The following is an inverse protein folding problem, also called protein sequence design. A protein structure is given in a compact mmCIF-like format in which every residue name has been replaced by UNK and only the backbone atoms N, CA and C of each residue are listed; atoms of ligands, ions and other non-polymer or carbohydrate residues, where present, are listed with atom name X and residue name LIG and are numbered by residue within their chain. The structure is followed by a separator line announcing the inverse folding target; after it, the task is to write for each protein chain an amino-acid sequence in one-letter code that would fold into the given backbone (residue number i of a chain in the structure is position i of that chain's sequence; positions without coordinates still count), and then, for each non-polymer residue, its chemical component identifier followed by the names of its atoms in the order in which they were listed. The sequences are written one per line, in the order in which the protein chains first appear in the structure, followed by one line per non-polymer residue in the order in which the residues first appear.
data_IF_851015627615
#
_entry.id   IF_851015627615
#
_cell.length_a   1.000
_cell.length_b   1.000
_cell.length_c   1.000
_cell.angle_alpha   90.00
_cell.angle_beta   90.00
_cell.angle_gamma   90.00
#
_symmetry.space_group_name_H-M   'P 1'
#
loop_
_entity.id
_entity.type
_entity.pdbx_description
1 polymer ?
#
# COMPACT_ATOMS: atom_id res chain seq x y z
N UNK A 1 -16.91 -20.35 5.69
CA UNK A 1 -17.05 -18.85 5.25
C UNK A 1 -15.78 -18.04 5.69
N UNK A 2 -15.48 -17.93 4.20
CA UNK A 2 -13.85 -16.83 4.46
C UNK A 2 -15.18 -15.66 4.46
N UNK A 3 -14.73 -14.97 5.78
CA UNK A 3 -15.01 -13.73 6.45
C UNK A 3 -14.20 -13.13 5.97
N UNK A 4 -13.74 -12.56 5.18
CA UNK A 4 -12.52 -11.04 4.87
C UNK A 4 -13.23 -9.79 4.93
N UNK A 5 -12.43 -9.01 5.48
CA UNK A 5 -12.98 -7.50 5.50
C UNK A 5 -13.08 -7.11 3.81
N UNK A 6 -14.05 -6.51 3.45
CA UNK A 6 -13.83 -6.34 1.81
C UNK A 6 -12.90 -5.10 1.20
N UNK A 7 -13.01 -4.30 2.36
CA UNK A 7 -11.33 -3.79 1.85
C UNK A 7 -9.96 -4.41 1.89
N UNK A 8 -10.05 -5.25 2.33
CA UNK A 8 -8.74 -6.30 2.69
C UNK A 8 -8.59 -7.24 0.95
N UNK A 9 -9.65 -7.82 0.63
CA UNK A 9 -10.17 -7.97 -0.73
C UNK A 9 -9.47 -7.07 -2.02
N UNK A 10 -9.83 -5.90 -1.29
CA UNK A 10 -9.45 -5.07 -2.36
C UNK A 10 -8.09 -4.54 -2.75
N UNK A 11 -7.90 -4.48 -1.21
CA UNK A 11 -6.27 -4.63 -1.20
C UNK A 11 -5.46 -5.99 -2.07
N UNK A 12 -5.84 -7.11 -1.25
CA UNK A 12 -4.99 -8.22 -1.91
C UNK A 12 -5.47 -7.96 -3.77
N UNK A 13 -6.48 -7.44 -4.17
CA UNK A 13 -6.50 -7.76 -5.71
C UNK A 13 -5.69 -6.19 -6.37
N UNK A 14 -5.83 -5.69 -5.88
CA UNK A 14 -4.98 -4.44 -5.91
C UNK A 14 -3.28 -4.78 -6.20
N UNK A 15 -3.12 -5.15 -5.26
CA UNK A 15 -1.42 -5.97 -4.50
C UNK A 15 -1.01 -6.87 -6.19
N UNK A 16 -2.02 -7.40 -6.75
CA UNK A 16 -1.71 -8.90 -8.01
C UNK A 16 -1.08 -7.54 -9.03
N UNK A 17 -1.18 -6.01 -8.89
CA UNK A 17 -1.00 -5.56 -10.27
C UNK A 17 0.21 -5.31 -10.26
N UNK A 18 0.92 -5.13 -11.01
CA UNK A 18 2.50 -4.83 -10.95
C UNK A 18 2.90 -3.47 -11.00
N UNK A 19 2.08 -2.53 -11.78
CA UNK A 19 2.01 -1.08 -11.62
C UNK A 19 2.03 -0.91 -10.29
N UNK A 20 1.31 -1.35 -9.38
CA UNK A 20 0.66 -0.89 -7.91
C UNK A 20 2.03 -1.21 -7.34
N UNK A 21 2.66 -2.57 -7.17
CA UNK A 21 4.07 -3.00 -7.04
C UNK A 21 4.69 -2.30 -6.76
N UNK A 22 4.93 -1.76 -8.29
CA UNK A 22 6.19 -0.67 -8.64
C UNK A 22 6.19 0.46 -7.52
N UNK A 23 4.65 1.44 -7.82
CA UNK A 23 4.30 2.33 -7.09
C UNK A 23 4.91 2.26 -6.09
N UNK A 24 4.07 1.46 -5.10
CA UNK A 24 4.50 1.25 -3.79
C UNK A 24 6.23 1.20 -3.69
N UNK A 25 6.51 0.16 -3.96
CA UNK A 25 8.11 0.09 -3.89
C UNK A 25 9.30 0.99 -4.22
N UNK A 26 8.68 1.78 -5.04
CA UNK A 26 9.40 3.43 -5.52
C UNK A 26 9.11 4.30 -4.48
N UNK A 27 7.46 4.40 -4.00
CA UNK A 27 7.66 5.12 -3.14
C UNK A 27 7.52 5.02 -1.66
N UNK A 28 8.07 4.21 -1.13
CA UNK A 28 9.09 3.22 -0.27
C UNK A 28 10.49 4.15 0.02
N UNK A 29 10.80 3.58 -1.51
CA UNK A 29 12.57 4.50 -0.86
C UNK A 29 12.57 6.19 -1.01
N UNK A 30 11.66 6.44 -1.48
CA UNK A 30 11.82 8.01 -2.17
C UNK A 30 10.12 8.45 -2.33
N UNK A 31 9.90 9.41 -1.50
CA UNK A 31 8.80 9.90 -2.00
C UNK A 31 9.05 10.74 -3.36
N UNK A 32 7.83 10.64 -4.26
CA UNK A 32 8.15 10.24 -5.29
C UNK A 32 6.45 11.07 -6.21
N UNK A 33 6.61 12.01 -7.19
CA UNK A 33 5.49 12.18 -8.10
C UNK A 33 4.98 11.82 -9.06
N UNK A 34 3.61 11.69 -9.09
CA UNK A 34 3.41 11.02 -10.51
C UNK A 34 4.25 10.70 -11.85
N UNK A 35 4.76 12.57 -12.37
CA UNK A 35 5.37 12.06 -13.16
C UNK A 35 6.43 11.40 -13.12
N UNK A 36 7.28 11.22 -11.88
CA UNK A 36 8.24 10.39 -11.38
C UNK A 36 8.53 8.93 -11.42
N UNK A 37 7.64 8.35 -11.64
CA UNK A 37 6.82 7.40 -11.33
C UNK A 37 6.83 6.63 -13.02
N UNK A 38 6.72 7.52 -13.73
CA UNK A 38 6.98 6.74 -15.30
C UNK A 38 8.08 5.91 -15.60
N UNK A 39 9.14 6.90 -15.17
CA UNK A 39 10.36 6.17 -15.38
C UNK A 39 10.29 4.72 -15.03
N UNK A 40 9.87 4.79 -14.01
CA UNK A 40 9.52 2.99 -13.47
C UNK A 40 8.76 2.32 -13.81
N UNK A 41 7.29 2.88 -13.77
CA UNK A 41 6.13 2.10 -14.18
C UNK A 41 6.08 1.47 -15.81
N UNK A 42 6.31 0.57 -16.21
CA UNK A 42 6.01 0.32 -17.80
C UNK A 42 4.48 0.15 -17.95
N UNK A 43 4.32 1.67 -17.58
CA UNK A 43 2.54 1.80 -17.93
C UNK A 43 2.23 3.46 -18.29
N UNK A 44 1.22 3.72 -18.94
CA UNK A 44 0.83 5.19 -18.84
C UNK A 44 0.65 5.88 -17.56
N UNK A 45 1.23 7.21 -17.96
CA UNK A 45 0.43 8.58 -17.22
C UNK A 45 -0.88 8.32 -16.01
N UNK A 46 -1.88 8.24 -17.52
CA UNK A 46 -3.06 7.31 -17.40
C UNK A 46 -3.73 6.49 -16.13
N UNK A 47 -2.77 5.11 -16.22
CA UNK A 47 -2.94 4.52 -15.44
C UNK A 47 -2.38 4.76 -13.99
N UNK A 48 -0.88 5.45 -13.70
CA UNK A 48 -0.09 5.90 -12.87
C UNK A 48 -0.97 6.56 -12.34
N UNK A 49 -1.66 7.16 -12.37
CA UNK A 49 -2.56 8.23 -12.19
C UNK A 49 -3.59 7.40 -11.05
N UNK A 50 -4.57 6.70 -12.14
CA UNK A 50 -5.46 5.54 -11.34
C UNK A 50 -5.11 4.86 -9.96
N UNK A 51 -3.68 4.36 -10.60
CA UNK A 51 -3.37 3.35 -9.33
C UNK A 51 -3.02 4.57 -7.95
N UNK A 52 -2.17 5.51 -8.33
CA UNK A 52 -2.38 5.85 -7.19
C UNK A 52 -3.82 6.52 -6.75
N UNK A 53 -4.38 6.69 -7.02
CA UNK A 53 -5.70 6.75 -6.48
C UNK A 53 -6.59 5.53 -5.77
N UNK A 54 -5.97 4.75 -6.59
CA UNK A 54 -7.15 3.48 -5.72
C UNK A 54 -6.16 2.81 -4.71
N UNK A 55 -5.20 3.02 -4.60
CA UNK A 55 -3.85 3.14 -3.66
C UNK A 55 -4.05 4.47 -2.28
N UNK A 56 -4.67 5.53 -2.52
CA UNK A 56 -5.01 6.55 -1.65
C UNK A 56 -5.78 6.33 -0.88
N UNK A 57 -7.03 5.83 -1.36
CA UNK A 57 -8.61 5.37 -1.23
C UNK A 57 -7.97 4.03 -0.05
N UNK A 58 -7.50 3.21 -0.49
CA UNK A 58 -7.14 2.21 0.74
C UNK A 58 -5.94 2.65 1.98
N UNK A 59 -6.07 3.74 1.79
CA UNK A 59 -4.25 4.00 2.67
C UNK A 59 -3.03 3.60 2.44
N UNK A 60 -3.10 3.05 1.26
CA UNK A 60 -1.81 2.09 1.11
C UNK A 60 -0.17 3.55 0.78
N UNK A 61 -0.92 4.58 -0.18
CA UNK A 61 -0.52 5.84 0.01
C UNK A 61 -0.74 6.99 0.83
N UNK A 62 0.59 7.94 0.79
CA UNK A 62 0.36 8.87 1.66
C UNK A 62 0.56 10.29 0.57
N UNK A 63 -0.15 11.30 0.47
CA UNK A 63 0.31 12.48 -0.49
C UNK A 63 0.43 13.71 0.54
N UNK A 64 2.00 13.87 0.13
CA UNK A 64 2.82 14.97 0.25
C UNK A 64 2.96 16.20 -0.41
N UNK A 65 1.98 17.41 -0.16
CA UNK A 65 2.08 18.49 -1.24
C UNK A 65 3.44 19.84 -0.68
N UNK A 66 4.32 19.22 -1.53
CA UNK A 66 5.28 20.44 -1.94
C UNK A 66 5.63 21.60 -2.91
N UNK A 67 5.50 22.45 -1.52
CA UNK A 67 5.58 24.06 -2.54
C UNK A 67 6.65 25.00 -2.88
N UNK A 68 7.46 25.17 -4.35
CA UNK A 68 8.24 25.73 -4.74
C UNK A 68 7.83 27.20 -5.01
N UNK A 69 9.18 27.68 -4.80
CA UNK A 69 8.88 29.33 -4.66
C UNK A 69 9.00 30.15 -5.65
N UNK A 70 8.59 28.94 -7.05
CA UNK A 70 8.27 29.49 -8.23
C UNK A 70 6.87 29.24 -8.73
N UNK A 71 5.68 28.58 -7.56
CA UNK A 71 4.31 28.62 -7.59
C UNK A 71 3.97 27.62 -8.21
N UNK A 72 4.90 26.97 -8.89
CA UNK A 72 4.56 25.39 -9.41
C UNK A 72 4.20 24.49 -7.81
N UNK A 73 2.99 23.83 -7.73
CA UNK A 73 2.43 22.94 -7.16
C UNK A 73 2.69 21.49 -7.50
N UNK A 74 3.89 20.20 -6.78
CA UNK A 74 3.29 19.24 -7.16
C UNK A 74 3.38 18.61 -6.04
N UNK A 75 2.59 17.41 -6.32
CA UNK A 75 2.19 16.24 -5.23
C UNK A 75 3.26 15.17 -5.49
N UNK A 76 3.69 15.04 -4.05
CA UNK A 76 4.84 13.40 -4.18
C UNK A 76 3.79 12.55 -3.57
N UNK A 77 3.80 11.25 -3.54
CA UNK A 77 3.50 10.25 -2.93
C UNK A 77 4.85 9.56 -1.97
N UNK A 78 4.57 8.78 -0.74
CA UNK A 78 5.40 8.08 -0.11
C UNK A 78 4.19 6.74 0.13
N UNK A 79 4.92 5.79 0.46
CA UNK A 79 4.16 4.26 0.82
C UNK A 79 3.91 4.46 1.98
N UNK A 80 2.47 4.64 2.32
CA UNK A 80 2.01 3.92 3.55
C UNK A 80 2.26 2.52 4.14
N UNK A 81 2.13 1.37 2.94
CA UNK A 81 1.95 0.38 3.39
C UNK A 81 3.50 -0.12 3.98
N UNK A 82 3.22 -0.78 5.20
CA UNK A 82 4.46 -1.04 5.76
C UNK A 82 4.63 -2.65 5.64
N UNK A 83 3.36 -3.19 5.76
CA UNK A 83 3.37 -4.35 5.94
C UNK A 83 2.16 -5.24 5.80
N UNK A 84 1.88 -6.53 4.56
CA UNK A 84 0.57 -7.47 4.34
C UNK A 84 1.12 -8.82 4.72
N UNK A 85 0.00 -9.09 6.13
CA UNK A 85 0.16 -10.87 5.88
C UNK A 85 -0.95 -11.34 6.06
N UNK A 86 -0.96 -12.56 5.24
CA UNK A 86 -1.94 -13.24 5.01
C UNK A 86 -1.66 -14.54 5.97
N UNK A 87 -2.84 -14.86 6.40
CA UNK A 87 -2.76 -16.41 6.99
C UNK A 87 -4.07 -17.27 6.99
N UNK A 88 -3.91 -18.67 6.79
CA UNK A 88 -4.44 -20.06 6.11
C UNK A 88 -4.98 -20.79 7.13
N UNK A 89 -6.14 -20.63 8.52
CA UNK A 89 -6.06 -21.88 9.37
C UNK A 89 -7.78 -22.48 9.62
N UNK A 90 -7.70 -23.72 9.10
CA UNK A 90 -8.98 -24.35 9.51
C UNK A 90 -10.01 -23.55 8.43
N UNK A 91 -9.38 -23.36 7.46
CA UNK A 91 -10.28 -22.96 6.40
C UNK A 91 -10.77 -21.67 6.13
N UNK A 92 -10.06 -20.76 7.08
CA UNK A 92 -10.37 -19.19 7.11
C UNK A 92 -9.28 -18.48 6.85
N UNK A 93 -9.15 -17.88 5.97
CA UNK A 93 -8.60 -17.03 5.60
C UNK A 93 -8.85 -15.79 6.43
N UNK A 94 -7.44 -15.31 6.90
CA UNK A 94 -7.27 -14.16 7.43
C UNK A 94 -6.64 -13.28 6.81
N UNK A 95 -6.59 -11.58 6.62
CA UNK A 95 -5.92 -10.73 6.17
C UNK A 95 -5.51 -9.73 7.14
N UNK A 96 -4.31 -9.34 7.35
CA UNK A 96 -3.82 -7.92 8.19
C UNK A 96 -2.93 -6.63 7.14
N UNK A 97 -3.23 -5.87 7.59
CA UNK A 97 -2.48 -4.84 6.55
C UNK A 97 -1.81 -3.71 7.68
N UNK A 98 -1.03 -3.22 7.63
CA UNK A 98 -0.51 -2.33 8.75
C UNK A 98 0.36 -0.88 7.37
N UNK A 99 0.04 0.27 8.25
CA UNK A 99 0.38 1.20 7.67
C UNK A 99 1.20 1.79 8.34
N UNK A 100 2.28 2.85 7.68
CA UNK A 100 3.58 3.73 9.25
C UNK A 100 2.56 4.61 9.82
N UNK A 101 1.37 5.17 9.14
CA UNK A 101 0.55 5.99 10.56
C UNK A 101 -0.44 5.14 11.33
N UNK A 102 -0.21 4.18 11.21
CA UNK A 102 -0.94 2.61 12.53
C UNK A 102 -0.23 2.94 13.98
N UNK A 103 -0.55 2.99 14.58
CA UNK A 103 -0.09 3.14 16.06
C UNK A 103 1.19 1.88 16.71
N UNK A 104 2.43 2.82 16.54
CA UNK A 104 3.37 1.41 16.37
C UNK A 104 3.61 -0.17 16.53
N UNK A 105 2.99 -0.58 16.82
CA UNK A 105 3.06 -2.28 17.10
C UNK A 105 1.98 -3.00 16.80
N UNK A 106 0.77 -2.72 15.66
CA UNK A 106 -0.73 -2.87 15.33
C UNK A 106 -0.12 -4.66 14.87
N UNK A 107 0.52 -4.38 13.92
CA UNK A 107 0.90 -5.84 13.41
C UNK A 107 1.19 -6.60 14.21
N UNK A 108 2.24 -6.48 14.59
CA UNK A 108 3.33 -7.37 15.34
C UNK A 108 2.53 -7.83 16.73
N UNK A 109 1.49 -7.45 17.19
CA UNK A 109 0.11 -7.84 17.99
C UNK A 109 -0.90 -8.26 17.31
N UNK A 110 -0.97 -8.42 16.35
CA UNK A 110 -2.15 -9.55 15.53
C UNK A 110 -0.96 -10.67 14.75
N UNK A 111 0.67 -10.51 14.65
CA UNK A 111 1.00 -11.53 14.26
C UNK A 111 1.20 -12.83 15.32
N UNK A 112 2.28 -11.72 16.26
CA UNK A 112 2.23 -12.74 17.23
C UNK A 112 0.71 -13.83 17.68
N UNK A 113 -0.51 -13.32 18.12
CA UNK A 113 -1.55 -14.04 17.99
C UNK A 113 -2.13 -14.73 17.00
N UNK A 114 -1.88 -14.80 15.69
CA UNK A 114 -1.55 -15.40 14.38
C UNK A 114 -0.78 -16.45 14.09
N UNK A 115 0.25 -16.61 14.89
CA UNK A 115 0.70 -17.52 15.50
C UNK A 115 0.46 -18.93 16.59
N UNK A 116 -0.32 -19.91 15.68
CA UNK A 116 -0.28 -21.05 16.98
C UNK A 116 1.60 -21.53 16.67
N UNK A 117 2.00 -21.80 17.81
CA UNK A 117 3.17 -22.22 17.91
C UNK A 117 4.04 -23.34 17.29
N UNK A 118 4.12 -23.14 16.21
CA UNK A 118 5.21 -23.88 15.71
C UNK A 118 6.10 -24.37 16.26
N UNK A 119 6.44 -25.61 17.47
CA UNK A 119 7.50 -26.21 18.02
C UNK A 119 8.33 -27.22 17.32
#
# INVERSE_FOLDING_TARGET
MVETDPRNDQILELLSDDVVKRILTVTDQRATSAQGLDDYCDASLATIYRRIEDLLELGLLRERTEFQADGNHFKKFESNLECLAVSLDDGTLQVAVDRRDDAPNRLRTIWDAMQPGWE
#
